data_IF_579109274100
#
_entry.id   IF_579109274100
#
_cell.length_a   1.000
_cell.length_b   1.000
_cell.length_c   1.000
_cell.angle_alpha   90.00
_cell.angle_beta   90.00
_cell.angle_gamma   90.00
#
_symmetry.space_group_name_H-M   'P 1'
#
loop_
_entity.id
_entity.type
_entity.pdbx_description
1 polymer ?
#
# COMPACT_ATOMS: atom_id res chain seq x y z
N UNK A 1 -9.94 8.97 17.74
CA UNK A 1 -10.49 9.26 16.52
C UNK A 1 -10.56 7.95 15.81
N UNK A 2 -11.29 7.71 14.73
CA UNK A 2 -12.00 6.31 13.62
C UNK A 2 -12.01 7.26 12.72
N UNK A 3 -12.46 6.43 11.63
CA UNK A 3 -12.66 6.68 10.04
C UNK A 3 -12.23 5.52 9.30
N UNK A 4 -12.50 5.52 7.80
CA UNK A 4 -11.95 4.36 7.04
C UNK A 4 -11.27 4.63 6.18
N UNK A 5 -10.75 3.61 5.69
CA UNK A 5 -9.51 2.80 4.86
C UNK A 5 -10.09 2.45 3.65
N UNK A 6 -9.49 2.80 1.93
CA UNK A 6 -10.17 2.81 0.93
C UNK A 6 -8.21 2.32 0.06
N UNK A 7 -9.09 1.46 -0.67
CA UNK A 7 -7.96 1.12 -1.75
C UNK A 7 -7.88 0.60 -2.68
N UNK A 8 -7.25 -1.04 -2.64
CA UNK A 8 -7.60 -2.02 -3.61
C UNK A 8 -7.00 -3.36 -3.30
N UNK A 9 -7.43 -4.41 -3.94
CA UNK A 9 -7.08 -5.83 -3.27
C UNK A 9 -6.82 -6.08 -4.87
N UNK A 10 -5.76 -6.99 -4.93
CA UNK A 10 -4.68 -7.99 -5.97
C UNK A 10 -4.83 -9.63 -5.41
N UNK A 11 -5.45 -10.34 -6.42
CA UNK A 11 -5.15 -11.72 -6.18
C UNK A 11 -4.09 -12.32 -6.91
N UNK A 12 -2.87 -12.80 -6.03
CA UNK A 12 -1.38 -13.35 -6.71
C UNK A 12 -2.06 -14.76 -6.58
N UNK A 13 -2.19 -15.01 -8.02
CA UNK A 13 -1.79 -16.48 -7.61
C UNK A 13 -0.26 -17.24 -7.41
N UNK A 14 0.60 -17.44 -6.69
CA UNK A 14 1.56 -18.23 -6.74
C UNK A 14 1.79 -19.56 -6.96
N UNK A 15 2.39 -20.05 -8.49
CA UNK A 15 2.66 -21.60 -8.70
C UNK A 15 3.70 -21.71 -8.04
N UNK A 16 3.99 -22.49 -6.86
CA UNK A 16 5.07 -22.67 -6.10
C UNK A 16 5.61 -24.29 -6.48
N UNK A 17 6.48 -24.51 -7.38
CA UNK A 17 6.92 -25.90 -7.80
C UNK A 17 7.63 -26.30 -6.99
N UNK A 18 7.44 -26.92 -6.83
CA UNK A 18 7.91 -28.24 -5.57
C UNK A 18 8.66 -29.08 -6.26
N UNK A 19 9.98 -29.46 -5.84
CA UNK A 19 11.08 -30.76 -6.46
C UNK A 19 9.58 -32.01 -6.39
N UNK A 20 9.26 -32.61 -5.46
CA UNK A 20 7.94 -32.79 -5.59
C UNK A 20 7.01 -33.24 -6.26
N UNK A 21 6.57 -34.13 -7.18
CA UNK A 21 5.80 -33.73 -8.96
C UNK A 21 4.39 -33.68 -8.47
N UNK A 22 4.13 -32.71 -7.27
CA UNK A 22 2.58 -32.57 -7.01
C UNK A 22 2.59 -30.39 -7.28
N UNK A 23 1.59 -30.05 -7.64
CA UNK A 23 1.82 -28.61 -8.40
C UNK A 23 0.83 -28.10 -7.14
N UNK A 24 1.26 -27.30 -6.55
CA UNK A 24 0.92 -26.43 -5.23
C UNK A 24 0.34 -25.03 -5.79
N UNK A 25 -0.83 -24.73 -6.47
CA UNK A 25 -1.02 -23.57 -6.62
C UNK A 25 -1.90 -22.52 -5.07
N UNK A 26 -0.80 -21.41 -4.67
CA UNK A 26 -1.80 -20.76 -3.32
C UNK A 26 -2.09 -19.46 -4.10
N UNK A 27 -3.40 -18.99 -3.58
CA UNK A 27 -3.91 -17.73 -4.45
C UNK A 27 -3.42 -16.78 -3.05
N UNK A 28 -3.18 -16.22 -3.07
CA UNK A 28 -2.53 -15.02 -1.99
C UNK A 28 -3.37 -13.36 -2.38
N UNK A 29 -4.52 -12.85 -1.15
CA UNK A 29 -5.02 -11.74 -1.68
C UNK A 29 -3.95 -11.05 -0.48
N UNK A 30 -3.67 -9.68 -1.81
CA UNK A 30 -2.60 -8.29 -1.33
C UNK A 30 -3.70 -7.36 -1.07
N UNK A 31 -3.75 -6.48 0.30
CA UNK A 31 -4.41 -5.38 0.25
C UNK A 31 -3.45 -4.24 0.15
N UNK A 32 -3.64 -3.14 -0.41
CA UNK A 32 -3.01 -2.12 -0.52
C UNK A 32 -4.14 -0.66 -0.05
N UNK A 33 -3.74 -0.13 0.92
CA UNK A 33 -4.46 0.97 1.60
C UNK A 33 -3.91 1.94 0.94
N UNK A 34 -4.70 2.91 0.21
CA UNK A 34 -3.90 4.07 -0.45
C UNK A 34 -4.88 5.63 0.15
N UNK A 35 -5.68 5.33 0.74
CA UNK A 35 -6.30 6.73 0.88
C UNK A 35 -7.26 6.77 2.33
N UNK A 36 -7.35 7.44 3.64
CA UNK A 36 -8.44 7.44 4.05
C UNK A 36 -9.26 8.44 4.57
N UNK A 37 -10.55 8.40 5.09
CA UNK A 37 -11.26 9.29 5.54
C UNK A 37 -11.73 9.39 6.98
N UNK A 38 -11.44 10.58 7.75
CA UNK A 38 -12.08 10.70 9.17
C UNK A 38 -13.32 10.44 9.05
N UNK A 39 -13.34 9.71 9.95
CA UNK A 39 -15.20 9.98 10.64
C UNK A 39 -15.26 11.17 11.83
N UNK A 40 -15.52 12.38 11.06
CA UNK A 40 -16.00 13.31 12.06
C UNK A 40 -16.83 13.31 13.02
N UNK A 41 -16.21 13.41 14.28
CA UNK A 41 -17.81 13.44 15.45
C UNK A 41 -19.10 14.22 15.48
N UNK A 42 -18.97 14.61 14.30
CA UNK A 42 -20.22 15.78 14.15
C UNK A 42 -21.74 14.63 13.33
N UNK A 43 -21.00 13.81 12.86
CA UNK A 43 -21.86 12.73 11.77
C UNK A 43 -21.73 11.53 12.89
N UNK A 44 -23.23 11.16 13.67
CA UNK A 44 -23.34 10.32 14.35
C UNK A 44 -23.43 8.83 13.55
N UNK A 45 -22.28 8.39 12.83
CA UNK A 45 -22.11 6.99 12.00
C UNK A 45 -22.97 6.21 12.82
N UNK A 46 -22.80 5.95 13.98
CA UNK A 46 -23.03 5.22 14.95
C UNK A 46 -24.03 5.23 15.96
N UNK A 47 -25.34 5.02 17.04
CA UNK A 47 -25.81 5.37 17.77
C UNK A 47 -25.19 4.33 18.74
N UNK A 48 -25.51 5.26 20.05
CA UNK A 48 -25.19 4.39 21.36
C UNK A 48 -25.72 3.11 21.29
N UNK A 49 -26.39 2.22 20.80
CA UNK A 49 -26.35 0.99 20.91
C UNK A 49 -25.18 0.66 20.01
N UNK A 50 -24.74 0.87 19.54
CA UNK A 50 -23.68 0.46 18.42
C UNK A 50 -24.22 -0.15 16.90
N UNK A 51 -25.04 0.36 16.34
CA UNK A 51 -25.68 0.31 14.93
C UNK A 51 -25.52 1.61 14.31
N UNK A 52 -25.00 1.12 12.84
CA UNK A 52 -24.25 2.03 11.96
C UNK A 52 -25.66 2.29 11.49
N UNK A 53 -25.78 4.24 11.26
CA UNK A 53 -26.24 4.90 10.55
C UNK A 53 -25.98 4.51 8.56
N UNK A 54 -26.82 4.13 7.98
CA UNK A 54 -26.74 3.44 6.45
C UNK A 54 -26.45 4.62 5.51
N UNK A 55 -27.02 5.91 6.52
CA UNK A 55 -27.20 6.75 5.35
C UNK A 55 -26.31 7.77 5.60
N UNK A 56 -25.54 7.93 6.85
CA UNK A 56 -24.06 8.43 6.82
C UNK A 56 -22.82 7.72 6.18
N UNK A 57 -23.39 6.15 5.86
CA UNK A 57 -22.14 5.48 5.09
C UNK A 57 -22.32 5.54 3.95
N UNK A 58 -23.09 5.76 3.70
CA UNK A 58 -23.48 5.48 1.74
C UNK A 58 -23.23 6.93 1.49
N UNK A 59 -22.62 7.90 1.88
CA UNK A 59 -22.99 9.22 1.61
C UNK A 59 -21.39 9.16 1.81
N UNK A 60 -20.62 8.76 3.09
CA UNK A 60 -19.08 8.85 2.66
C UNK A 60 -18.44 8.00 2.01
N UNK A 61 -19.12 6.68 1.13
CA UNK A 61 -18.24 5.62 0.44
C UNK A 61 -19.03 6.40 -0.57
N UNK A 62 -19.60 7.52 -0.94
CA UNK A 62 -19.82 8.23 -2.47
C UNK A 62 -18.51 9.14 -2.48
N UNK A 63 -17.75 9.15 -1.16
CA UNK A 63 -16.53 10.64 -1.78
C UNK A 63 -15.95 10.19 -2.29
N UNK A 64 -15.65 8.59 -2.81
CA UNK A 64 -14.75 8.03 -3.18
C UNK A 64 -14.80 6.97 -3.91
N UNK A 65 -14.25 6.44 -5.38
CA UNK A 65 -14.30 5.69 -6.48
C UNK A 65 -13.59 4.49 -5.86
N UNK A 66 -12.54 4.59 -4.90
CA UNK A 66 -12.06 3.33 -4.43
C UNK A 66 -12.48 2.28 -3.70
N UNK A 67 -12.06 0.76 -3.51
CA UNK A 67 -13.04 0.28 -2.49
C UNK A 67 -12.59 0.46 -0.98
N UNK A 68 -13.49 -0.04 -0.09
CA UNK A 68 -13.59 0.50 1.29
C UNK A 68 -12.86 -1.12 1.34
N UNK A 69 -12.06 -0.89 2.21
CA UNK A 69 -10.96 -2.10 2.87
C UNK A 69 -11.17 -2.25 4.26
N UNK A 70 -11.61 -1.72 5.41
CA UNK A 70 -11.61 -1.32 6.21
C UNK A 70 -11.70 -0.48 6.91
N UNK A 71 -11.67 -0.05 8.50
CA UNK A 71 -11.54 1.19 9.36
C UNK A 71 -10.50 1.16 10.53
N UNK A 72 -10.36 2.28 10.93
CA UNK A 72 -9.19 2.52 11.69
C UNK A 72 -10.17 3.41 12.87
N UNK A 73 -8.97 2.68 14.04
CA UNK A 73 -9.58 3.50 15.47
C UNK A 73 -8.16 3.71 16.02
N UNK A 74 -8.16 5.20 16.45
CA UNK A 74 -6.29 5.78 16.66
C UNK A 74 -7.14 6.34 18.22
N UNK A 75 -5.97 5.80 19.20
CA UNK A 75 -6.23 5.84 20.91
C UNK A 75 -4.73 6.64 21.29
N UNK A 76 -5.03 6.70 22.86
CA UNK A 76 -4.06 7.44 23.73
C UNK A 76 -3.94 6.88 24.60
N UNK A 77 -2.42 6.17 24.90
CA UNK A 77 -2.36 5.52 26.46
C UNK A 77 -3.16 4.67 26.52
N UNK A 78 -3.48 3.69 25.63
CA UNK A 78 -4.16 2.75 25.61
C UNK A 78 -3.19 1.39 25.57
N UNK A 79 -4.28 0.16 25.91
CA UNK A 79 -3.10 -1.03 25.46
C UNK A 79 -3.60 -1.54 23.89
N UNK A 80 -2.20 -2.36 23.99
CA UNK A 80 -2.38 -2.12 21.99
C UNK A 80 -3.20 -3.69 21.58
N UNK A 81 -4.48 -3.47 21.96
CA UNK A 81 -5.18 -4.54 21.49
C UNK A 81 -6.96 -4.25 21.84
N UNK A 82 -7.80 -4.44 20.56
CA UNK A 82 -8.92 -4.28 20.47
C UNK A 82 -9.78 -4.22 21.79
N UNK A 83 -10.96 -3.57 22.28
CA UNK A 83 -12.05 -3.37 23.31
C UNK A 83 -13.00 -3.91 22.69
N UNK A 84 -13.63 -4.25 23.68
CA UNK A 84 -15.35 -4.49 23.42
C UNK A 84 -16.42 -3.84 22.53
N UNK A 85 -16.24 -2.36 22.55
CA UNK A 85 -17.13 -1.21 21.39
C UNK A 85 -16.14 -1.47 20.60
N UNK A 86 -15.22 -2.20 19.83
CA UNK A 86 -14.13 -1.84 18.84
C UNK A 86 -14.52 -3.12 17.89
N UNK A 87 -14.69 -4.40 18.71
CA UNK A 87 -15.01 -5.36 18.81
C UNK A 87 -16.63 -5.17 17.80
N UNK A 88 -17.65 -4.92 18.55
CA UNK A 88 -19.20 -4.43 18.53
C UNK A 88 -19.34 -3.67 16.89
N UNK A 89 -18.21 -2.47 17.34
CA UNK A 89 -18.28 -1.78 16.04
C UNK A 89 -18.04 -2.41 15.07
N UNK A 90 -16.58 -3.30 14.77
CA UNK A 90 -16.66 -3.99 13.82
C UNK A 90 -17.53 -5.10 13.32
N UNK A 91 -18.59 -5.60 13.88
CA UNK A 91 -19.26 -6.67 13.77
C UNK A 91 -20.34 -5.57 13.04
N UNK A 92 -20.92 -4.92 13.94
CA UNK A 92 -22.14 -3.73 13.01
C UNK A 92 -21.27 -3.42 11.54
N UNK A 93 -20.72 -2.73 11.46
CA UNK A 93 -19.93 -2.15 9.97
C UNK A 93 -20.09 -3.79 9.13
N UNK A 94 -19.50 -4.29 9.52
CA UNK A 94 -19.11 -5.95 8.65
C UNK A 94 -20.80 -6.35 8.00
N UNK A 95 -21.93 -6.07 8.82
CA UNK A 95 -23.21 -6.28 8.94
C UNK A 95 -23.58 -5.41 8.12
N UNK A 96 -23.28 -3.70 8.03
CA UNK A 96 -23.55 -2.82 7.40
C UNK A 96 -23.18 -2.85 5.82
N UNK A 97 -21.93 -3.53 5.38
CA UNK A 97 -21.13 -3.46 4.25
C UNK A 97 -21.26 -4.93 4.03
N UNK A 98 -21.79 -5.85 4.19
CA UNK A 98 -21.70 -7.06 3.86
C UNK A 98 -22.37 -7.53 2.27
N UNK A 99 -22.82 -6.46 1.81
CA UNK A 99 -23.20 -6.58 0.80
C UNK A 99 -21.92 -6.11 -0.44
N UNK A 100 -21.06 -5.66 -0.01
CA UNK A 100 -19.55 -5.31 -1.03
C UNK A 100 -18.91 -5.67 -0.20
N UNK A 101 -18.45 -6.45 1.01
CA UNK A 101 -17.23 -6.71 1.28
C UNK A 101 -17.23 -8.28 1.87
N UNK A 102 -16.71 -8.85 1.57
CA UNK A 102 -16.43 -9.98 2.57
C UNK A 102 -15.85 -10.20 3.47
N UNK A 103 -16.90 -10.87 4.58
CA UNK A 103 -16.20 -10.61 6.41
C UNK A 103 -15.02 -11.02 6.41
N UNK A 104 -14.46 -11.74 5.43
CA UNK A 104 -12.83 -11.92 5.88
C UNK A 104 -11.61 -10.86 5.36
N UNK A 105 -12.47 -10.26 4.46
CA UNK A 105 -11.65 -9.30 4.03
C UNK A 105 -11.47 -7.57 4.08
N UNK A 106 -12.56 -7.50 5.45
CA UNK A 106 -12.94 -5.81 6.23
C UNK A 106 -11.90 -6.29 7.00
N UNK A 107 -10.74 -5.05 6.58
CA UNK A 107 -9.90 -4.71 8.15
C UNK A 107 -10.24 -3.69 9.02
N UNK A 108 -9.56 -3.83 10.24
CA UNK A 108 -9.13 -2.97 11.59
C UNK A 108 -7.96 -2.54 11.75
N UNK A 109 -7.80 -1.55 11.30
CA UNK A 109 -6.17 -0.98 12.06
C UNK A 109 -6.49 -0.27 13.46
N UNK A 110 -5.73 -0.60 14.26
CA UNK A 110 -5.60 -0.01 15.59
C UNK A 110 -4.53 0.36 15.85
N UNK A 111 -4.43 2.08 15.93
CA UNK A 111 -3.82 2.97 16.86
C UNK A 111 -3.49 3.20 18.03
N UNK A 112 -2.72 2.85 18.75
CA UNK A 112 -2.10 3.38 19.93
C UNK A 112 -0.95 4.50 20.07
N UNK A 113 -0.94 5.51 20.57
CA UNK A 113 0.24 6.60 21.10
C UNK A 113 0.81 5.79 22.50
N UNK A 114 2.11 6.35 22.96
CA UNK A 114 2.06 6.46 24.40
C UNK A 114 3.33 7.12 24.48
N UNK A 115 3.40 7.65 25.79
CA UNK A 115 4.93 8.38 25.85
C UNK A 115 5.86 8.02 27.13
N UNK A 116 7.23 7.93 27.19
CA UNK A 116 7.65 8.03 28.77
C UNK A 116 7.17 8.82 29.63
N UNK A 117 7.17 8.93 31.03
CA UNK A 117 7.07 9.48 31.94
C UNK A 117 7.67 11.34 31.74
N UNK A 118 8.41 11.71 30.96
CA UNK A 118 9.07 12.56 30.72
C UNK A 118 8.75 13.29 29.72
N UNK A 119 7.75 12.66 28.83
CA UNK A 119 7.74 12.89 27.20
C UNK A 119 8.78 12.85 26.33
N UNK A 120 9.86 12.31 26.73
CA UNK A 120 11.17 12.61 25.89
C UNK A 120 11.30 11.30 24.61
N UNK A 121 10.23 10.74 24.80
CA UNK A 121 9.76 9.21 23.78
C UNK A 121 8.48 9.38 23.54
N UNK A 122 8.44 9.11 22.42
CA UNK A 122 6.73 8.67 21.85
C UNK A 122 6.77 7.75 21.37
N UNK A 123 5.65 6.90 21.55
CA UNK A 123 5.31 5.00 20.49
C UNK A 123 4.72 5.27 20.11
N UNK A 124 4.33 4.72 18.96
CA UNK A 124 3.28 5.00 17.91
C UNK A 124 3.11 3.01 17.68
N UNK A 125 2.26 2.43 18.16
CA UNK A 125 1.77 0.93 18.03
C UNK A 125 0.73 1.50 17.03
N UNK A 126 1.04 0.27 15.98
CA UNK A 126 -0.10 0.19 14.63
C UNK A 126 -0.26 -1.31 14.40
N UNK A 127 -0.97 -1.71 14.04
CA UNK A 127 -1.26 -2.92 13.41
C UNK A 127 -2.87 -3.27 12.53
N UNK A 128 -2.65 -4.22 11.83
CA UNK A 128 -3.83 -4.42 10.90
C UNK A 128 -4.28 -6.05 11.88
N UNK A 129 -6.20 -6.10 11.96
CA UNK A 129 -6.67 -7.14 12.52
C UNK A 129 -7.94 -7.27 11.67
N UNK A 130 -7.95 -8.85 11.38
CA UNK A 130 -8.71 -9.18 10.42
C UNK A 130 -9.53 -10.28 11.56
N UNK A 131 -11.33 -10.27 11.36
CA UNK A 131 -11.77 -11.01 12.38
C UNK A 131 -12.09 -12.33 11.78
N UNK A 132 -11.74 -13.39 12.22
CA UNK A 132 -11.62 -14.91 11.70
C UNK A 132 -12.07 -15.61 13.11
N UNK A 133 -13.10 -16.35 12.67
CA UNK A 133 -13.80 -17.17 13.53
C UNK A 133 -14.47 -16.80 15.17
N UNK A 134 -14.82 -15.60 14.96
CA UNK A 134 -14.84 -14.42 15.83
C UNK A 134 -13.90 -14.03 16.92
N UNK A 135 -12.71 -14.35 16.58
CA UNK A 135 -11.75 -13.45 17.03
C UNK A 135 -10.49 -12.96 16.04
N UNK A 136 -10.54 -11.97 17.17
CA UNK A 136 -9.50 -10.75 16.01
C UNK A 136 -7.96 -11.41 16.16
N UNK A 137 -7.62 -11.53 14.57
CA UNK A 137 -6.54 -11.94 14.37
C UNK A 137 -5.25 -10.64 13.86
N UNK A 138 -4.21 -10.78 13.95
CA UNK A 138 -3.36 -9.56 13.51
C UNK A 138 -2.99 -10.11 11.79
N UNK A 139 -2.78 -8.85 11.40
CA UNK A 139 -2.66 -9.25 9.82
C UNK A 139 -1.52 -8.33 9.17
N UNK A 140 -0.36 -9.26 9.04
CA UNK A 140 0.80 -8.76 8.89
C UNK A 140 0.79 -7.49 7.01
N UNK A 141 1.54 -6.50 8.03
CA UNK A 141 1.69 -5.23 7.46
C UNK A 141 2.96 -4.80 6.68
N UNK A 142 3.36 -4.73 5.65
CA UNK A 142 4.44 -4.07 5.22
C UNK A 142 4.49 -2.70 4.64
N UNK A 143 5.20 -1.99 5.47
CA UNK A 143 4.72 -0.37 4.56
C UNK A 143 6.37 -0.09 3.53
N UNK A 144 6.12 0.26 2.56
CA UNK A 144 6.00 0.34 0.92
C UNK A 144 7.11 1.55 1.40
N UNK A 145 8.59 1.23 0.98
CA UNK A 145 9.85 2.38 0.99
C UNK A 145 10.46 1.97 -0.05
N UNK A 146 11.41 3.40 -0.28
CA UNK A 146 12.45 3.43 -1.35
C UNK A 146 13.57 2.16 -1.09
N UNK A 147 13.75 1.82 -0.10
CA UNK A 147 14.96 1.35 1.01
C UNK A 147 15.30 -0.37 -0.11
N UNK A 148 14.52 -0.78 -0.96
CA UNK A 148 15.03 -2.09 -1.67
C UNK A 148 15.47 -1.51 -2.81
N UNK A 149 16.92 -1.17 -2.63
CA UNK A 149 17.64 -0.72 -3.73
C UNK A 149 18.69 -1.73 -4.17
N UNK A 150 18.42 -2.68 -3.86
CA UNK A 150 19.30 -3.97 -3.75
C UNK A 150 20.33 -3.51 -5.48
N UNK A 151 20.28 -2.88 -6.36
CA UNK A 151 20.66 -2.99 -8.07
C UNK A 151 21.09 -0.99 -7.72
N UNK A 152 22.21 -0.78 -7.11
CA UNK A 152 22.54 0.74 -7.08
C UNK A 152 23.56 0.80 -8.23
N UNK A 153 24.59 0.06 -8.48
CA UNK A 153 25.70 -0.87 -8.78
C UNK A 153 25.98 0.74 -10.48
N UNK A 154 26.50 1.18 -10.44
CA UNK A 154 27.47 1.86 -11.58
C UNK A 154 28.52 0.72 -12.34
N UNK A 155 28.23 0.19 -13.38
CA UNK A 155 29.77 -0.29 -13.82
C UNK A 155 30.89 1.19 -13.90
N UNK A 156 31.49 1.83 -13.32
CA UNK A 156 33.00 2.75 -13.20
C UNK A 156 33.64 2.04 -14.80
N UNK A 157 34.21 1.12 -14.48
CA UNK A 157 35.06 0.47 -15.54
C UNK A 157 34.60 -1.00 -16.33
N UNK A 158 34.62 -0.94 -17.40
CA UNK A 158 33.76 -2.25 -18.09
C UNK A 158 34.80 -3.29 -18.11
N UNK A 159 34.89 -4.58 -17.66
CA UNK A 159 35.13 -5.81 -17.52
C UNK A 159 35.42 -6.45 -19.09
N UNK A 160 34.58 -5.91 -20.38
CA UNK A 160 34.79 -5.90 -21.39
C UNK A 160 36.18 -5.62 -21.82
N UNK A 161 36.53 -6.89 -22.49
CA UNK A 161 38.15 -7.01 -23.20
C UNK A 161 37.74 -5.82 -24.26
N UNK A 162 38.97 -4.89 -24.27
CA UNK A 162 38.37 -4.49 -25.81
C UNK A 162 39.07 -5.01 -26.78
N UNK A 163 37.91 -5.29 -27.13
CA UNK A 163 37.97 -6.37 -28.79
C UNK A 163 38.21 -5.90 -29.74
N UNK A 164 39.48 -6.04 -30.50
CA UNK A 164 39.95 -5.58 -31.57
C UNK A 164 38.91 -6.28 -33.04
N UNK A 165 38.02 -6.84 -32.71
CA UNK A 165 37.33 -7.31 -33.48
C UNK A 165 35.77 -6.24 -34.17
N UNK A 166 36.31 -6.18 -35.62
CA UNK A 166 35.63 -5.00 -36.13
C UNK A 166 34.40 -5.35 -36.94
N UNK A 167 34.13 -6.98 -36.55
CA UNK A 167 32.54 -7.06 -36.63
C UNK A 167 31.91 -6.87 -35.29
N UNK A 168 33.00 -6.91 -34.30
CA UNK A 168 31.79 -6.32 -32.83
C UNK A 168 31.80 -5.35 -33.05
N UNK A 169 32.48 -4.15 -33.57
CA UNK A 169 32.20 -3.02 -33.07
C UNK A 169 31.40 -2.06 -34.20
N UNK A 170 31.32 -3.18 -35.94
CA UNK A 170 30.59 -2.70 -36.79
C UNK A 170 29.19 -2.65 -36.36
N UNK A 171 28.45 -4.10 -35.72
CA UNK A 171 27.13 -4.24 -35.36
C UNK A 171 27.21 -3.54 -33.88
N UNK A 172 27.75 -2.87 -32.83
CA UNK A 172 27.13 -1.50 -31.91
C UNK A 172 27.33 -0.22 -32.76
N UNK A 173 28.06 -0.24 -33.83
CA UNK A 173 27.98 1.24 -34.85
C UNK A 173 26.41 0.76 -35.33
N UNK A 174 26.22 0.00 -35.92
CA UNK A 174 24.87 -0.11 -36.48
C UNK A 174 23.75 -0.20 -35.71
N UNK A 175 23.52 -0.77 -34.22
CA UNK A 175 22.80 -0.69 -33.51
C UNK A 175 22.46 0.88 -32.52
N UNK A 176 23.97 1.60 -32.36
CA UNK A 176 24.14 2.73 -31.56
C UNK A 176 22.95 3.82 -31.42
N UNK A 177 22.66 4.11 -32.89
CA UNK A 177 21.10 4.62 -33.10
C UNK A 177 20.04 4.17 -32.29
N UNK A 178 19.89 3.17 -31.97
CA UNK A 178 18.58 2.54 -31.44
C UNK A 178 18.35 3.17 -30.12
N UNK A 179 19.39 2.89 -28.91
CA UNK A 179 19.81 3.35 -27.70
C UNK A 179 20.33 4.96 -26.73
N UNK A 180 21.17 5.38 -28.19
CA UNK A 180 21.87 6.70 -28.04
C UNK A 180 21.32 7.77 -28.71
N UNK A 181 20.69 9.10 -28.47
CA UNK A 181 20.69 9.96 -29.32
C UNK A 181 21.79 10.79 -29.70
N UNK A 182 22.05 10.72 -31.10
CA UNK A 182 22.83 11.83 -32.01
C UNK A 182 21.84 13.13 -31.96
N UNK A 183 23.39 14.16 -31.71
CA UNK A 183 24.87 14.02 -31.73
C UNK A 183 25.20 13.76 -30.57
N UNK A 184 24.66 13.75 -29.25
CA UNK A 184 24.96 14.29 -27.82
C UNK A 184 25.84 13.13 -27.13
N UNK A 185 25.43 11.73 -27.79
CA UNK A 185 25.61 10.44 -27.26
C UNK A 185 24.92 10.04 -25.87
N UNK A 186 23.95 10.45 -25.75
CA UNK A 186 23.38 10.09 -24.01
C UNK A 186 22.27 9.54 -24.25
N UNK A 187 21.92 8.65 -23.35
CA UNK A 187 21.02 7.25 -23.24
C UNK A 187 19.64 7.70 -23.95
N UNK A 188 19.05 7.23 -24.78
CA UNK A 188 17.43 7.67 -24.98
C UNK A 188 16.58 8.12 -23.56
N UNK A 189 16.80 6.24 -23.06
CA UNK A 189 15.99 6.26 -21.91
C UNK A 189 16.37 6.90 -20.94
N UNK A 190 17.34 7.50 -20.52
CA UNK A 190 17.82 8.14 -19.42
C UNK A 190 16.89 9.98 -19.96
N UNK A 191 16.90 10.43 -21.12
CA UNK A 191 16.37 11.19 -21.14
C UNK A 191 14.94 11.29 -20.88
N UNK A 192 14.24 10.39 -21.65
CA UNK A 192 12.82 9.67 -21.09
C UNK A 192 12.59 9.93 -19.67
N UNK A 193 13.10 8.79 -19.22
CA UNK A 193 12.91 8.96 -17.59
C UNK A 193 12.81 10.36 -16.97
N UNK A 194 13.56 10.98 -17.34
CA UNK A 194 14.29 12.42 -16.98
C UNK A 194 12.84 13.30 -17.13
N UNK A 195 12.46 13.38 -18.40
CA UNK A 195 11.26 13.78 -18.50
C UNK A 195 9.85 13.62 -18.09
N UNK A 196 9.88 12.41 -18.07
CA UNK A 196 8.79 11.95 -16.79
C UNK A 196 9.28 11.80 -15.83
N UNK A 197 10.16 12.24 -15.25
CA UNK A 197 10.64 12.54 -13.46
C UNK A 197 9.95 14.04 -13.27
N UNK A 198 10.25 14.79 -14.39
CA UNK A 198 10.31 16.20 -14.23
C UNK A 198 8.78 16.38 -14.69
N UNK A 199 7.82 15.45 -15.59
CA UNK A 199 6.42 15.97 -15.84
C UNK A 199 5.40 15.73 -14.25
N UNK A 200 5.99 14.39 -13.78
CA UNK A 200 5.18 14.11 -12.73
C UNK A 200 5.20 15.05 -11.73
N UNK A 201 6.97 15.56 -11.30
CA UNK A 201 6.95 16.97 -10.39
C UNK A 201 6.32 18.36 -11.03
N UNK A 202 6.21 18.29 -12.01
CA UNK A 202 5.37 19.64 -12.20
C UNK A 202 3.88 19.09 -11.96
N UNK A 203 3.63 18.05 -11.93
CA UNK A 203 1.90 17.89 -11.46
C UNK A 203 2.14 17.62 -10.12
N UNK A 204 3.00 17.63 -9.27
CA UNK A 204 2.91 17.55 -8.19
C UNK A 204 3.04 18.82 -7.45
N UNK A 205 3.71 19.62 -7.90
CA UNK A 205 3.41 20.87 -7.36
C UNK A 205 2.27 21.61 -7.70
N UNK A 206 1.82 21.68 -8.85
CA UNK A 206 0.34 22.17 -9.23
C UNK A 206 -1.06 21.91 -7.83
N UNK A 207 -0.53 20.67 -7.79
CA UNK A 207 -1.72 20.04 -6.56
C UNK A 207 -1.37 20.50 -5.06
N UNK A 208 0.08 21.22 -4.90
CA UNK A 208 -0.14 21.79 -3.89
C UNK A 208 -0.30 23.24 -3.70
N UNK A 209 -0.60 23.89 -4.74
CA UNK A 209 -1.28 25.10 -5.21
C UNK A 209 -2.31 25.19 -4.81
#
# INVERSE_FOLDING_TARGET
MFGFLFGMRVNQTENRISDSQGHLSNTNTLTYVSSYIPWSGADSLYHRNGLVSMKTMNTLLQQTNQILLGWYSYRHNSKFKPSLKEYNLHTNLLKAVSCVVCPNDFLFLLCTTSCSENNSTHILNHGFMQLLDRQMTEVPMTVVNLGDTTRKEYHQIGNATVTASLRIKHILDNHRENHLSSPSGQMKEVQKVLLLAATLNNGMKRTQT
#
